data_IF_245637930799
#
_entry.id   IF_245637930799
#
_cell.length_a   1.000
_cell.length_b   1.000
_cell.length_c   1.000
_cell.angle_alpha   90.00
_cell.angle_beta   90.00
_cell.angle_gamma   90.00
#
_symmetry.space_group_name_H-M   'P 1'
#
loop_
_entity.id
_entity.type
_entity.pdbx_description
1 polymer ?
#
# COMPACT_ATOMS: atom_id res chain seq x y z
N UNK A 1 -2.23 -64.36 58.92
CA UNK A 1 -1.32 -63.62 58.31
C UNK A 1 -1.58 -62.60 57.74
N UNK A 2 -1.50 -61.22 57.50
CA UNK A 2 -1.26 -60.16 56.75
C UNK A 2 -0.36 -59.96 55.94
N UNK A 3 -1.30 -59.64 54.23
CA UNK A 3 -0.28 -58.65 53.79
C UNK A 3 -0.50 -58.95 51.92
N UNK A 4 -1.33 -57.74 51.51
CA UNK A 4 -1.09 -56.69 51.94
C UNK A 4 -1.05 -56.07 50.36
N UNK A 5 -2.33 -55.41 50.38
CA UNK A 5 -2.95 -54.17 49.38
C UNK A 5 -1.88 -53.21 48.31
N UNK A 6 -0.99 -53.22 47.76
CA UNK A 6 -0.30 -52.19 47.43
C UNK A 6 -1.16 -51.40 46.63
N UNK A 7 -1.05 -49.97 46.63
CA UNK A 7 -1.54 -49.19 46.28
C UNK A 7 -0.67 -48.48 45.04
N UNK A 8 -0.40 -48.68 44.17
CA UNK A 8 -0.10 -48.22 42.70
C UNK A 8 -0.40 -47.27 41.77
N UNK A 9 -0.53 -45.73 42.68
CA UNK A 9 -1.00 -44.57 41.90
C UNK A 9 0.44 -43.78 41.73
N UNK A 10 0.82 -43.34 40.89
CA UNK A 10 1.23 -42.23 40.52
C UNK A 10 2.47 -42.57 39.79
N UNK A 11 2.07 -41.67 38.26
CA UNK A 11 2.67 -41.76 37.29
C UNK A 11 1.76 -41.19 35.59
N UNK A 12 0.50 -41.06 35.63
CA UNK A 12 0.31 -39.95 34.63
C UNK A 12 -0.11 -38.54 35.09
N UNK A 13 0.37 -38.13 36.18
CA UNK A 13 -0.10 -36.86 36.53
C UNK A 13 0.90 -35.37 36.14
N UNK A 14 2.67 -35.83 35.96
CA UNK A 14 3.37 -35.25 35.03
C UNK A 14 3.03 -35.03 33.97
N UNK A 15 3.06 -35.80 32.75
CA UNK A 15 2.99 -35.39 31.17
C UNK A 15 1.28 -34.92 31.08
N UNK A 16 0.37 -35.04 31.82
CA UNK A 16 -0.74 -34.34 31.74
C UNK A 16 -0.68 -32.93 31.87
N UNK A 17 0.09 -32.26 32.83
CA UNK A 17 0.33 -31.04 33.19
C UNK A 17 1.48 -30.21 32.17
N UNK A 18 2.56 -30.92 31.56
CA UNK A 18 3.38 -30.89 30.72
C UNK A 18 2.69 -30.97 29.55
N UNK A 19 1.35 -31.63 28.83
CA UNK A 19 0.93 -31.25 27.66
C UNK A 19 0.14 -30.08 27.90
N UNK A 20 -0.50 -29.47 29.03
CA UNK A 20 -1.31 -28.33 29.05
C UNK A 20 -0.23 -26.95 29.27
N UNK A 21 1.00 -27.37 29.53
CA UNK A 21 1.75 -26.72 29.97
C UNK A 21 2.02 -26.08 28.38
N UNK A 22 2.47 -26.99 27.54
CA UNK A 22 2.99 -26.77 26.05
C UNK A 22 1.58 -26.26 25.41
N UNK A 23 0.54 -26.59 25.31
CA UNK A 23 -0.59 -25.92 25.16
C UNK A 23 -1.02 -25.14 24.98
N UNK A 24 -0.57 -24.34 26.26
CA UNK A 24 -1.00 -22.82 26.74
C UNK A 24 0.40 -22.14 26.11
N UNK A 25 1.45 -22.55 26.07
CA UNK A 25 2.99 -21.91 25.32
C UNK A 25 2.51 -21.48 24.03
N UNK A 26 1.82 -22.80 22.91
CA UNK A 26 1.60 -22.67 21.54
C UNK A 26 0.40 -21.82 21.15
N UNK A 27 -0.41 -21.76 22.54
CA UNK A 27 -1.72 -20.95 22.09
C UNK A 27 -1.11 -19.32 22.31
N UNK A 28 -0.19 -19.12 22.71
CA UNK A 28 0.41 -17.31 23.28
C UNK A 28 1.29 -17.02 21.71
N UNK A 29 2.10 -18.34 21.75
CA UNK A 29 2.64 -18.22 20.38
C UNK A 29 2.03 -17.76 19.65
N UNK A 30 0.93 -18.55 18.87
CA UNK A 30 0.21 -18.18 18.06
C UNK A 30 -0.52 -17.15 17.79
N UNK A 31 -0.81 -16.24 19.09
CA UNK A 31 -1.49 -15.10 19.08
C UNK A 31 -0.23 -13.83 18.82
N UNK A 32 0.76 -14.48 19.41
CA UNK A 32 2.03 -13.48 19.37
C UNK A 32 1.71 -13.20 17.57
N UNK A 33 2.32 -14.86 16.99
CA UNK A 33 2.18 -14.77 15.67
C UNK A 33 0.98 -14.04 14.60
N UNK A 34 0.45 -13.48 15.25
CA UNK A 34 -1.42 -13.16 14.37
C UNK A 34 -0.57 -11.60 14.62
N UNK A 35 -0.44 -11.30 15.75
CA UNK A 35 -0.33 -9.71 15.71
C UNK A 35 0.86 -9.21 15.30
N UNK A 36 1.92 -10.12 15.58
CA UNK A 36 3.01 -9.75 14.60
C UNK A 36 2.81 -9.68 12.61
N UNK A 37 1.95 -10.57 12.33
CA UNK A 37 1.60 -10.66 11.01
C UNK A 37 0.97 -9.39 10.82
N UNK A 38 -0.28 -8.66 11.72
CA UNK A 38 -1.33 -8.00 11.33
C UNK A 38 -0.38 -6.50 10.91
N UNK A 39 0.99 -6.70 12.11
CA UNK A 39 1.39 -5.11 11.87
C UNK A 39 2.73 -5.33 10.60
N UNK A 40 2.89 -6.65 10.45
CA UNK A 40 4.01 -6.51 9.00
C UNK A 40 3.33 -6.49 8.11
N UNK A 41 1.58 -6.86 7.62
CA UNK A 41 0.72 -6.54 6.30
C UNK A 41 0.47 -4.80 6.58
N UNK A 42 0.13 -4.36 7.45
CA UNK A 42 -0.04 -2.82 7.82
C UNK A 42 0.74 -2.10 7.30
N UNK A 43 2.12 -2.35 7.75
CA UNK A 43 3.38 -1.64 7.38
C UNK A 43 3.90 -2.14 5.72
N UNK A 44 3.90 -3.30 5.20
CA UNK A 44 3.28 -3.46 3.72
C UNK A 44 3.00 -2.68 3.21
N UNK A 45 1.42 -2.39 3.43
CA UNK A 45 0.22 -1.75 2.60
C UNK A 45 0.82 -0.18 2.82
N UNK A 46 1.54 0.24 3.96
CA UNK A 46 2.04 1.74 3.68
C UNK A 46 3.23 1.92 3.15
N UNK A 47 4.25 0.31 3.18
CA UNK A 47 5.30 0.86 2.00
C UNK A 47 5.11 1.02 0.40
N UNK A 48 3.55 -0.08 0.14
CA UNK A 48 3.44 -0.41 -1.17
C UNK A 48 2.70 1.00 -1.29
N UNK A 49 1.98 1.84 -0.67
CA UNK A 49 1.07 2.99 -0.97
C UNK A 49 2.21 4.28 -1.34
N UNK A 50 3.41 4.22 -0.15
CA UNK A 50 4.66 5.15 -0.26
C UNK A 50 5.06 4.90 -1.18
N UNK A 51 5.40 3.43 -2.21
CA UNK A 51 6.17 3.05 -3.25
C UNK A 51 6.04 4.05 -4.45
N UNK A 52 6.69 4.48 -5.35
CA UNK A 52 6.51 4.96 -6.33
C UNK A 52 6.53 3.94 -7.74
N UNK A 53 6.95 3.01 -7.72
CA UNK A 53 6.50 1.66 -8.11
C UNK A 53 5.15 1.44 -8.53
N UNK A 54 4.27 2.11 -7.46
CA UNK A 54 2.78 1.45 -7.61
C UNK A 54 1.86 2.98 -7.93
N UNK A 55 0.68 2.53 -8.31
CA UNK A 55 -0.20 3.74 -9.15
C UNK A 55 -0.26 4.54 -8.36
N UNK A 56 -1.09 4.30 -6.65
CA UNK A 56 -1.17 4.64 -5.56
C UNK A 56 -0.92 5.65 -5.36
N UNK A 57 0.87 5.19 -5.02
CA UNK A 57 2.50 6.14 -4.59
C UNK A 57 2.18 7.25 -5.25
N UNK A 58 2.16 6.66 -6.98
CA UNK A 58 2.29 8.29 -8.01
C UNK A 58 0.69 8.88 -7.69
N UNK A 59 -0.58 8.76 -7.52
CA UNK A 59 -1.65 9.51 -7.35
C UNK A 59 -1.55 10.22 -6.23
N UNK A 60 -0.76 9.33 -5.02
CA UNK A 60 -0.81 10.22 -3.98
C UNK A 60 -0.08 11.34 -3.49
N UNK A 61 1.22 11.24 -4.32
CA UNK A 61 2.07 11.86 -4.45
C UNK A 61 1.87 13.62 -5.72
N UNK A 62 1.21 12.91 -6.44
CA UNK A 62 0.99 14.14 -7.47
C UNK A 62 -0.08 14.71 -6.46
N UNK A 63 -1.03 14.28 -5.72
CA UNK A 63 -2.15 15.29 -5.17
C UNK A 63 -1.75 16.03 -3.98
N UNK A 64 -0.27 15.86 -3.22
CA UNK A 64 0.40 15.95 -2.24
C UNK A 64 0.85 17.48 -2.99
N UNK A 65 1.84 17.41 -3.94
CA UNK A 65 2.39 18.36 -4.87
C UNK A 65 1.02 19.42 -4.94
N UNK A 66 -0.39 18.77 -5.75
CA UNK A 66 -1.28 19.41 -6.22
C UNK A 66 -1.61 20.49 -4.78
N UNK A 67 -1.59 20.16 -3.51
CA UNK A 67 -1.95 20.39 -2.02
C UNK A 67 -0.79 21.43 -1.80
N UNK A 68 0.45 21.19 -2.17
CA UNK A 68 1.45 21.85 -1.22
C UNK A 68 1.98 23.35 -2.30
N UNK A 69 1.32 23.42 -4.04
CA UNK A 69 1.53 24.10 -5.06
C UNK A 69 -0.47 24.90 -4.34
N UNK A 70 -1.46 24.96 -4.02
CA UNK A 70 -1.99 25.66 -3.45
C UNK A 70 -2.13 26.21 -1.99
N UNK A 71 -0.96 26.22 -1.15
CA UNK A 71 -0.38 26.30 -0.08
C UNK A 71 1.06 27.53 -0.69
N UNK A 72 1.51 27.48 -1.34
CA UNK A 72 2.76 27.59 -1.59
C UNK A 72 3.24 28.61 -2.96
N UNK A 73 1.98 28.68 -4.02
CA UNK A 73 2.56 29.11 -4.98
C UNK A 73 3.04 28.98 -6.48
N UNK A 74 3.55 27.59 -5.72
CA UNK A 74 5.06 27.72 -6.19
C UNK A 74 5.52 25.89 -6.40
N UNK A 75 5.27 25.11 -7.99
CA UNK A 75 5.75 23.84 -7.75
C UNK A 75 7.09 23.88 -7.76
N UNK A 76 8.01 23.85 -7.46
CA UNK A 76 9.56 24.16 -7.27
C UNK A 76 9.25 24.32 -5.63
N UNK A 77 8.87 24.81 -4.87
CA UNK A 77 8.63 24.75 -3.80
C UNK A 77 8.00 23.67 -3.03
N UNK A 78 6.74 23.46 -3.47
CA UNK A 78 6.02 22.05 -3.48
C UNK A 78 6.82 20.83 -3.41
N UNK A 79 7.38 20.45 -4.56
CA UNK A 79 8.19 19.69 -5.03
C UNK A 79 9.50 19.27 -3.80
N UNK A 80 10.26 20.62 -3.43
CA UNK A 80 10.99 20.63 -2.33
C UNK A 80 10.67 20.86 -0.79
N UNK A 81 9.92 21.13 -0.55
CA UNK A 81 8.78 20.75 0.70
C UNK A 81 8.22 18.98 0.84
N UNK A 82 8.18 17.95 -0.53
CA UNK A 82 7.22 16.97 -0.33
C UNK A 82 8.73 15.96 -0.67
N UNK A 83 9.65 16.56 -1.02
CA UNK A 83 11.07 16.01 -1.08
C UNK A 83 10.82 14.73 -2.29
N UNK A 84 10.51 15.43 -3.50
CA UNK A 84 9.73 14.66 -4.74
C UNK A 84 10.76 15.32 -5.78
N UNK A 85 11.30 14.33 -6.81
CA UNK A 85 12.17 15.31 -8.01
C UNK A 85 11.29 14.85 -9.10
N UNK A 86 11.38 16.71 -9.40
CA UNK A 86 10.42 16.99 -10.50
C UNK A 86 10.36 16.38 -11.59
N UNK A 87 11.55 15.27 -12.02
CA UNK A 87 11.08 14.64 -14.21
C UNK A 87 10.32 13.46 -13.27
N UNK A 88 10.25 12.51 -11.93
CA UNK A 88 9.51 11.76 -11.52
C UNK A 88 8.40 12.29 -11.62
N UNK A 89 7.84 13.26 -11.22
CA UNK A 89 6.27 14.05 -10.94
C UNK A 89 6.13 13.96 -12.48
N UNK A 90 7.00 14.59 -13.31
CA UNK A 90 6.53 14.89 -14.77
C UNK A 90 6.18 13.32 -15.67
N UNK A 91 7.25 12.43 -15.64
CA UNK A 91 7.10 11.46 -16.47
C UNK A 91 5.70 10.73 -15.67
N UNK A 92 5.27 10.13 -14.22
CA UNK A 92 4.17 9.63 -14.16
C UNK A 92 2.57 10.45 -14.08
N UNK A 93 3.01 12.36 -14.19
CA UNK A 93 1.74 12.86 -14.26
C UNK A 93 0.48 12.32 -14.39
N UNK A 94 0.91 11.58 -16.16
CA UNK A 94 -0.54 11.24 -16.65
C UNK A 94 -0.98 10.30 -16.24
N UNK A 95 -0.62 9.15 -15.32
CA UNK A 95 -1.29 8.30 -14.51
C UNK A 95 -2.57 9.20 -13.32
N UNK A 96 -1.70 9.94 -13.06
CA UNK A 96 -2.08 10.55 -11.77
C UNK A 96 -3.55 11.15 -12.47
N UNK A 97 -3.26 12.23 -13.46
CA UNK A 97 -4.63 13.02 -14.05
C UNK A 97 -5.46 12.28 -15.02
N UNK A 98 -5.48 11.04 -15.21
CA UNK A 98 -6.08 10.33 -15.85
C UNK A 98 -6.91 10.09 -15.01
N UNK A 99 -6.29 9.71 -13.42
CA UNK A 99 -7.09 8.84 -11.98
C UNK A 99 -8.22 9.71 -11.67
N UNK A 100 -7.29 11.20 -11.44
CA UNK A 100 -8.14 11.82 -11.18
C UNK A 100 -9.55 12.75 -11.75
N UNK A 101 -9.11 12.90 -13.58
CA UNK A 101 -10.15 13.33 -14.30
C UNK A 101 -10.97 12.29 -15.12
N UNK A 102 -10.32 11.27 -15.09
CA UNK A 102 -11.31 9.74 -16.05
C UNK A 102 -11.10 8.40 -15.28
N UNK A 103 -11.63 8.73 -13.90
CA UNK A 103 -11.47 7.26 -13.04
C UNK A 103 -12.08 6.26 -13.70
N UNK A 104 -13.09 6.21 -14.30
CA UNK A 104 -13.74 5.07 -15.09
C UNK A 104 -12.69 4.53 -15.92
N UNK A 105 -12.17 5.19 -17.05
CA UNK A 105 -11.27 4.56 -18.06
C UNK A 105 -9.47 4.73 -17.17
N UNK A 106 -9.21 5.24 -15.79
CA UNK A 106 -8.53 4.46 -15.50
C UNK A 106 -8.34 3.41 -14.81
N UNK A 107 -9.51 2.95 -14.36
CA UNK A 107 -9.73 1.78 -13.75
C UNK A 107 -9.98 0.53 -14.73
N UNK A 108 -10.62 1.18 -16.47
CA UNK A 108 -10.45 0.15 -17.08
C UNK A 108 -8.89 -0.39 -18.13
N UNK A 109 -7.72 0.56 -17.52
CA UNK A 109 -6.77 0.58 -18.03
C UNK A 109 -5.72 -0.08 -17.08
N UNK A 110 -6.27 -0.38 -15.70
CA UNK A 110 -5.27 -0.96 -14.72
C UNK A 110 -5.33 -2.56 -15.42
N UNK A 111 -3.84 -3.52 -14.58
CA UNK A 111 -3.68 -4.46 -15.63
C UNK A 111 -4.59 -5.58 -14.61
N UNK A 112 -4.91 -6.42 -15.16
CA UNK A 112 -6.21 -7.42 -14.56
C UNK A 112 -5.80 -8.18 -13.69
N UNK A 113 -4.22 -8.32 -13.55
CA UNK A 113 -3.87 -9.42 -11.96
C UNK A 113 -2.33 -9.71 -12.74
N UNK A 114 -1.72 -9.91 -11.69
CA UNK A 114 -0.41 -9.89 -11.50
C UNK A 114 1.20 -10.05 -12.23
N UNK A 115 1.33 -8.81 -13.12
CA UNK A 115 1.73 -8.66 -14.07
C UNK A 115 1.90 -7.56 -13.23
N UNK A 116 3.68 -7.42 -13.16
CA UNK A 116 5.02 -6.70 -12.81
C UNK A 116 5.23 -5.92 -13.65
N UNK A 117 4.20 -5.05 -14.40
CA UNK A 117 4.42 -4.44 -15.87
C UNK A 117 5.27 -2.99 -14.86
N UNK A 118 5.94 -2.71 -15.72
CA UNK A 118 6.69 -1.33 -15.79
C UNK A 118 6.40 -0.10 -15.93
N UNK A 119 6.10 0.66 -14.65
CA UNK A 119 5.31 1.79 -14.75
C UNK A 119 5.35 2.83 -16.18
N UNK A 120 6.57 2.69 -16.70
CA UNK A 120 6.92 2.98 -17.99
C UNK A 120 5.89 2.60 -19.38
N UNK A 121 5.67 1.08 -18.98
CA UNK A 121 5.13 0.11 -19.92
C UNK A 121 3.42 1.26 -19.73
N UNK A 122 3.09 0.92 -18.71
CA UNK A 122 1.80 1.95 -18.14
C UNK A 122 1.34 3.05 -18.26
N UNK A 123 2.17 4.18 -18.61
CA UNK A 123 2.77 5.62 -18.55
C UNK A 123 2.60 5.04 -20.16
N UNK A 124 2.97 4.24 -20.99
CA UNK A 124 2.65 4.58 -22.58
C UNK A 124 1.20 4.13 -22.30
N UNK A 125 0.58 3.15 -22.32
CA UNK A 125 -0.88 2.38 -22.04
C UNK A 125 -1.83 3.70 -21.86
N UNK A 126 -1.59 4.55 -20.95
CA UNK A 126 -2.50 5.74 -20.48
C UNK A 126 -1.85 6.57 -21.66
N UNK A 127 -1.03 6.89 -22.24
CA UNK A 127 -1.03 7.96 -22.85
C UNK A 127 -1.63 7.69 -24.55
N UNK A 128 -1.80 6.30 -24.84
CA UNK A 128 -2.41 5.47 -26.22
C UNK A 128 -4.15 5.84 -26.05
N UNK A 129 -4.59 5.72 -24.53
CA UNK A 129 -5.74 5.81 -24.42
C UNK A 129 -6.53 6.98 -24.09
N UNK A 130 -5.63 8.39 -24.04
CA UNK A 130 -5.97 9.71 -23.93
C UNK A 130 -6.44 10.07 -25.42
N UNK A 131 -7.29 10.68 -25.70
CA UNK A 131 -8.15 11.29 -26.99
C UNK A 131 -7.79 12.75 -26.60
N UNK A 132 -7.73 13.76 -27.43
CA UNK A 132 -7.59 14.96 -27.73
C UNK A 132 -8.58 15.86 -27.13
N UNK A 133 -9.62 15.24 -26.60
CA UNK A 133 -10.86 16.04 -25.59
C UNK A 133 -10.63 15.69 -24.42
N UNK A 134 -10.04 14.51 -24.11
CA UNK A 134 -9.27 14.36 -22.90
C UNK A 134 -8.29 15.32 -22.62
N UNK A 135 -7.67 15.11 -23.64
CA UNK A 135 -6.37 16.31 -23.05
C UNK A 135 -6.64 17.55 -22.59
N UNK A 136 -7.22 18.20 -23.32
CA UNK A 136 -7.93 19.47 -23.52
C UNK A 136 -8.76 19.43 -21.76
N UNK A 137 -9.50 18.65 -21.45
CA UNK A 137 -10.36 18.82 -20.54
C UNK A 137 -9.03 18.65 -19.14
N UNK A 138 -7.84 17.86 -19.33
CA UNK A 138 -7.05 17.31 -18.41
C UNK A 138 -6.44 18.85 -18.11
N UNK A 139 -6.13 19.34 -19.18
CA UNK A 139 -5.28 20.89 -19.00
C UNK A 139 -6.55 21.78 -18.72
N UNK A 140 -7.51 21.94 -18.51
CA UNK A 140 -8.94 22.70 -18.47
C UNK A 140 -8.37 22.38 -16.78
N UNK A 141 -8.78 21.02 -16.23
CA UNK A 141 -8.65 20.99 -14.84
C UNK A 141 -7.09 21.55 -13.72
N UNK A 142 -6.30 21.72 -14.78
CA UNK A 142 -4.67 21.47 -14.45
C UNK A 142 -5.19 23.40 -14.38
N UNK A 143 -5.45 24.12 -15.04
CA UNK A 143 -5.53 25.41 -15.11
C UNK A 143 -7.10 26.13 -13.97
N UNK A 144 -8.09 25.50 -13.46
CA UNK A 144 -9.14 25.82 -12.30
C UNK A 144 -8.29 25.45 -11.28
N UNK A 145 -6.90 24.52 -11.24
CA UNK A 145 -6.05 24.20 -9.95
C UNK A 145 -5.39 25.40 -10.02
N UNK A 146 -4.73 26.11 -11.06
CA UNK A 146 -3.60 26.27 -10.69
C UNK A 146 -3.71 27.91 -12.02
N UNK A 147 -3.40 28.65 -11.78
CA UNK A 147 -2.17 29.46 -11.86
C UNK A 147 -1.15 29.16 -12.63
N UNK A 148 -0.93 28.72 -13.31
CA UNK A 148 0.48 28.28 -13.87
C UNK A 148 1.03 29.20 -14.45
N UNK A 149 1.77 30.51 -14.06
CA UNK A 149 3.03 30.98 -14.75
C UNK A 149 4.53 30.51 -13.24
#
# INVERSE_FOLDING_TARGET
METGFSKGAHGGGMEAKEGILELAKLKEQTKMDRQNIEHLEDRIKYLEETNMTTTDGIIRRYKNALKRFTKFGSMKKAFTKINVDRNTIARTAIIAELAITYPDTFKELLPTDDVNEKISEFVERCRRAITKEMTETIAAKKNVNSSYQ
#
